data_IF_656952247848
#
_entry.id   IF_656952247848
#
_cell.length_a   1.000
_cell.length_b   1.000
_cell.length_c   1.000
_cell.angle_alpha   90.00
_cell.angle_beta   90.00
_cell.angle_gamma   90.00
#
_symmetry.space_group_name_H-M   'P 1'
#
loop_
_entity.id
_entity.type
_entity.pdbx_description
1 polymer ?
#
# COMPACT_ATOMS: atom_id res chain seq x y z
N UNK A 1 15.80 0.28 -9.63
CA UNK A 1 14.86 1.43 -10.09
C UNK A 1 15.84 1.39 -12.01
N UNK A 2 16.66 1.07 -12.12
CA UNK A 2 17.26 0.93 -13.37
C UNK A 2 16.50 -0.29 -13.98
N UNK A 3 15.96 -0.72 -13.97
CA UNK A 3 15.32 -1.96 -14.37
C UNK A 3 13.73 -1.65 -14.91
N UNK A 4 13.29 -0.64 -14.35
CA UNK A 4 12.25 -0.37 -14.86
C UNK A 4 12.16 0.60 -16.09
N UNK A 5 11.65 0.55 -17.18
CA UNK A 5 11.12 1.40 -18.64
C UNK A 5 10.82 3.08 -17.73
N UNK A 6 11.62 3.98 -18.44
CA UNK A 6 11.57 5.13 -18.34
C UNK A 6 9.51 5.39 -18.89
N UNK A 7 9.32 4.85 -19.79
CA UNK A 7 7.70 5.28 -19.68
C UNK A 7 6.87 4.55 -18.84
N UNK A 8 7.47 3.67 -18.07
CA UNK A 8 6.40 3.46 -16.91
C UNK A 8 6.56 4.29 -15.62
N UNK A 9 7.50 5.18 -15.84
CA UNK A 9 8.24 5.81 -13.64
C UNK A 9 7.12 6.92 -14.23
N UNK A 10 6.02 7.04 -13.48
CA UNK A 10 5.02 8.37 -13.71
C UNK A 10 5.09 8.83 -12.59
N UNK A 11 5.32 10.72 -12.99
CA UNK A 11 6.08 11.31 -11.76
C UNK A 11 4.47 12.25 -10.94
N UNK A 12 4.32 12.54 -10.15
CA UNK A 12 3.21 13.10 -9.41
C UNK A 12 4.11 14.49 -8.86
N UNK A 13 3.53 15.87 -9.73
CA UNK A 13 3.28 17.10 -9.77
C UNK A 13 2.91 17.78 -8.19
N UNK A 14 1.34 17.25 -8.36
CA UNK A 14 1.01 17.90 -6.98
C UNK A 14 -0.02 16.73 -6.41
N UNK A 15 -1.06 17.01 -5.54
CA UNK A 15 -1.60 15.97 -4.91
C UNK A 15 -2.81 17.13 -4.26
N UNK A 16 -4.12 16.86 -4.55
CA UNK A 16 -5.48 16.92 -4.22
C UNK A 16 -6.54 16.09 -3.44
N UNK A 17 -7.46 16.84 -2.25
CA UNK A 17 -8.11 15.97 -1.28
C UNK A 17 -9.38 17.13 -1.56
N UNK A 18 -10.48 16.06 -2.07
CA UNK A 18 -11.89 17.00 -2.29
C UNK A 18 -12.70 16.51 -1.42
N UNK A 19 -13.85 16.97 -0.87
CA UNK A 19 -14.79 16.57 -0.16
C UNK A 19 -16.28 16.74 -0.58
N UNK A 20 -16.81 15.87 -0.87
CA UNK A 20 -18.27 15.84 -1.66
C UNK A 20 -18.51 16.89 -2.64
N UNK A 21 -19.36 17.49 -2.64
CA UNK A 21 -19.95 18.96 -3.49
C UNK A 21 -19.40 20.40 -2.56
N UNK A 22 -17.59 19.86 -1.87
CA UNK A 22 -17.52 21.22 -1.39
C UNK A 22 -16.86 21.83 -2.74
N UNK A 23 -16.91 22.82 -2.99
CA UNK A 23 -15.77 24.13 -4.06
C UNK A 23 -14.22 23.88 -2.84
N UNK A 24 -14.19 23.41 -1.64
CA UNK A 24 -13.10 23.58 -1.40
C UNK A 24 -12.09 22.05 -1.88
N UNK A 25 -10.92 22.59 -2.17
CA UNK A 25 -9.52 21.62 -2.72
C UNK A 25 -8.67 21.68 -1.68
N UNK A 26 -8.25 20.99 -0.81
CA UNK A 26 -6.90 20.84 -0.28
C UNK A 26 -5.83 20.70 -0.67
N UNK A 27 -4.85 21.41 -1.51
CA UNK A 27 -4.16 21.11 -2.33
C UNK A 27 -2.59 20.96 -1.70
N UNK A 28 -1.60 20.23 -2.28
CA UNK A 28 -0.13 19.66 -2.02
C UNK A 28 0.63 20.00 -3.09
N UNK A 29 1.40 20.95 -3.27
CA UNK A 29 2.54 21.27 -4.14
C UNK A 29 3.76 20.51 -3.93
N UNK A 30 4.17 20.13 -4.66
CA UNK A 30 5.83 19.49 -4.51
C UNK A 30 6.80 20.61 -3.76
N UNK A 31 6.94 20.38 -2.56
CA UNK A 31 7.95 21.02 -1.63
C UNK A 31 9.02 21.31 -2.16
N UNK A 32 9.77 22.50 -2.04
CA UNK A 32 11.04 22.80 -2.44
C UNK A 32 12.36 21.70 -2.06
N UNK A 33 11.95 21.48 -0.97
CA UNK A 33 12.83 19.80 -0.35
C UNK A 33 11.90 19.13 0.70
N UNK A 34 12.65 17.52 0.60
CA UNK A 34 12.03 16.65 1.44
C UNK A 34 12.09 16.57 2.74
N UNK A 35 11.74 15.59 3.44
CA UNK A 35 12.09 15.55 4.90
C UNK A 35 13.46 15.48 5.37
N UNK A 36 14.83 14.97 4.31
CA UNK A 36 16.11 14.70 4.60
C UNK A 36 16.97 16.44 4.02
N UNK A 37 15.95 17.11 4.05
CA UNK A 37 16.54 18.57 3.22
C UNK A 37 17.07 18.12 1.91
N UNK A 38 16.95 17.35 1.05
CA UNK A 38 17.28 17.38 -0.81
C UNK A 38 16.41 17.71 -1.77
N UNK A 39 16.70 19.00 -2.19
CA UNK A 39 15.80 19.39 -3.21
C UNK A 39 15.31 18.15 -4.18
N UNK A 40 13.69 18.32 -4.24
CA UNK A 40 13.27 17.52 -5.00
C UNK A 40 11.80 18.46 -6.19
N UNK A 41 11.66 17.29 -6.87
CA UNK A 41 10.96 18.19 -8.25
C UNK A 41 9.85 17.15 -8.22
N UNK A 42 9.11 16.37 -7.81
CA UNK A 42 8.44 15.15 -7.63
C UNK A 42 7.64 15.10 -6.12
N UNK A 43 6.27 14.88 -6.23
CA UNK A 43 5.76 14.47 -4.59
C UNK A 43 6.18 13.23 -4.37
N UNK A 44 6.33 12.04 -5.58
CA UNK A 44 6.52 10.81 -5.36
C UNK A 44 6.37 9.94 -7.11
N UNK A 45 6.56 8.24 -7.33
CA UNK A 45 6.47 8.17 -8.53
C UNK A 45 5.04 7.18 -8.43
N UNK A 46 4.90 7.01 -9.46
CA UNK A 46 3.77 5.73 -9.67
C UNK A 46 4.56 4.73 -10.49
N UNK A 47 4.71 3.39 -10.26
CA UNK A 47 5.41 2.41 -11.19
C UNK A 47 3.93 1.47 -11.18
N UNK A 48 3.45 0.88 -12.17
CA UNK A 48 2.66 -0.21 -12.19
C UNK A 48 3.24 -1.58 -11.53
N UNK A 49 2.38 -2.54 -10.85
CA UNK A 49 2.86 -3.39 -9.89
C UNK A 49 3.60 -4.59 -10.77
N UNK A 50 2.80 -4.53 -12.00
CA UNK A 50 3.67 -5.40 -12.86
C UNK A 50 4.84 -5.04 -13.34
N UNK A 51 5.40 -4.34 -13.46
CA UNK A 51 6.88 -3.82 -13.69
C UNK A 51 7.76 -3.83 -12.33
N UNK A 52 7.22 -3.44 -11.40
CA UNK A 52 7.61 -3.33 -10.12
C UNK A 52 8.19 -5.08 -9.97
N UNK A 53 6.94 -6.08 -9.84
CA UNK A 53 7.11 -7.46 -10.12
C UNK A 53 8.24 -7.91 -10.95
N UNK A 54 8.14 -7.55 -12.13
CA UNK A 54 9.02 -8.04 -13.43
C UNK A 54 10.67 -7.55 -13.14
N UNK A 55 10.55 -5.90 -12.88
CA UNK A 55 12.20 -6.14 -12.30
C UNK A 55 13.09 -6.50 -10.94
N UNK A 56 11.74 -6.58 -10.33
CA UNK A 56 12.27 -7.75 -9.01
C UNK A 56 12.99 -8.72 -8.98
N UNK A 57 11.86 -9.75 -10.10
CA UNK A 57 11.87 -11.05 -10.33
C UNK A 57 13.55 -11.17 -11.33
N UNK A 58 13.51 -10.75 -12.49
CA UNK A 58 14.56 -10.33 -13.00
C UNK A 58 15.91 -9.89 -12.25
N UNK A 59 16.42 -9.02 -11.17
CA UNK A 59 17.06 -8.90 -10.21
C UNK A 59 17.46 -9.93 -9.47
N UNK A 60 16.24 -10.91 -9.34
CA UNK A 60 16.79 -11.99 -8.12
C UNK A 60 17.45 -13.44 -8.84
N UNK A 61 16.67 -13.70 -10.52
CA UNK A 61 17.38 -14.56 -11.13
C UNK A 61 18.56 -14.14 -11.94
N UNK A 62 19.06 -13.60 -11.63
CA UNK A 62 20.28 -13.15 -11.61
C UNK A 62 21.47 -13.70 -10.49
N UNK A 63 21.19 -13.98 -9.89
CA UNK A 63 21.53 -14.40 -8.28
C UNK A 63 21.60 -15.80 -8.44
N UNK A 64 23.18 -16.62 -8.61
CA UNK A 64 23.18 -18.11 -8.46
C UNK A 64 23.12 -18.24 -7.00
N UNK A 65 22.91 -17.71 -6.13
CA UNK A 65 22.55 -18.40 -4.75
C UNK A 65 21.05 -17.97 -4.21
N UNK A 66 20.15 -17.51 -5.44
CA UNK A 66 18.95 -18.20 -4.70
C UNK A 66 18.02 -19.18 -5.41
N UNK A 67 17.54 -20.19 -4.81
CA UNK A 67 16.67 -21.32 -5.52
C UNK A 67 14.88 -20.91 -5.48
N UNK A 68 14.48 -20.93 -6.83
CA UNK A 68 13.14 -20.43 -6.80
C UNK A 68 11.96 -22.38 -6.56
N UNK A 69 11.39 -22.01 -6.17
CA UNK A 69 10.07 -23.03 -6.05
C UNK A 69 9.24 -22.50 -6.31
N UNK A 70 9.10 -22.64 -7.77
CA UNK A 70 7.65 -21.97 -8.66
C UNK A 70 6.73 -23.62 -8.69
N UNK A 71 5.19 -22.67 -8.69
CA UNK A 71 4.41 -23.79 -9.08
C UNK A 71 3.82 -24.56 -7.95
N UNK A 72 4.23 -24.31 -6.46
CA UNK A 72 4.40 -24.80 -5.00
C UNK A 72 3.37 -24.10 -4.23
N UNK A 73 3.25 -24.90 -3.22
CA UNK A 73 2.08 -24.16 -2.15
C UNK A 73 3.01 -24.34 -0.74
N UNK A 74 3.09 -23.64 -0.09
CA UNK A 74 3.57 -24.14 1.44
C UNK A 74 2.36 -24.34 2.02
N UNK A 75 2.58 -26.10 2.46
CA UNK A 75 1.10 -25.89 3.27
C UNK A 75 1.62 -26.79 4.86
N UNK A 76 2.97 -26.64 4.97
CA UNK A 76 3.25 -26.67 6.35
C UNK A 76 4.05 -25.99 6.94
N UNK A 77 4.49 -25.51 7.87
CA UNK A 77 5.85 -24.92 8.36
C UNK A 77 5.79 -24.86 9.68
N UNK A 78 6.96 -24.71 10.75
CA UNK A 78 7.21 -24.72 11.74
C UNK A 78 8.83 -24.41 12.00
N UNK A 79 9.03 -24.69 13.28
CA UNK A 79 10.56 -23.86 14.12
C UNK A 79 10.97 -25.22 14.86
N UNK A 80 12.04 -25.35 15.01
CA UNK A 80 12.92 -25.40 16.22
C UNK A 80 14.23 -24.44 16.88
N UNK A 81 15.03 -25.11 18.03
CA UNK A 81 15.93 -24.10 18.27
C UNK A 81 17.11 -23.97 16.97
N UNK A 82 17.18 -24.69 16.29
CA UNK A 82 18.60 -24.93 15.18
C UNK A 82 17.62 -23.95 14.16
N UNK A 83 16.62 -24.64 13.62
CA UNK A 83 16.22 -24.23 12.07
C UNK A 83 14.88 -23.81 12.28
N UNK A 84 13.92 -23.50 10.96
CA UNK A 84 12.87 -23.42 10.37
C UNK A 84 12.25 -23.82 9.16
N UNK A 85 11.67 -24.60 8.90
CA UNK A 85 11.02 -25.51 8.21
C UNK A 85 9.71 -24.90 7.30
N UNK A 86 9.31 -25.07 6.22
CA UNK A 86 8.30 -25.35 5.22
C UNK A 86 8.29 -26.74 4.59
N UNK A 87 6.81 -26.78 4.79
CA UNK A 87 6.71 -28.25 3.66
C UNK A 87 5.60 -27.52 2.39
N UNK A 88 6.39 -28.35 1.18
CA UNK A 88 5.50 -28.07 -0.11
C UNK A 88 4.40 -29.37 -0.30
N UNK A 89 3.29 -28.65 -1.50
CA UNK A 89 2.08 -29.22 -1.27
C UNK A 89 2.63 -30.37 -2.50
N UNK A 90 3.76 -30.71 -2.73
CA UNK A 90 4.82 -31.53 -3.70
C UNK A 90 5.44 -32.47 -2.35
N UNK A 91 5.06 -32.43 -0.95
CA UNK A 91 5.78 -33.58 -0.70
C UNK A 91 7.34 -33.04 -0.10
N UNK A 92 8.00 -32.16 -0.79
CA UNK A 92 9.82 -31.41 -0.36
C UNK A 92 9.24 -30.56 0.92
N UNK A 93 10.25 -30.82 1.66
CA UNK A 93 10.61 -29.81 2.81
C UNK A 93 11.86 -29.20 2.89
N UNK A 94 11.67 -27.84 3.35
CA UNK A 94 12.74 -26.83 2.86
C UNK A 94 13.17 -26.68 4.38
N UNK A 95 14.65 -26.14 4.42
CA UNK A 95 14.72 -25.97 6.23
C UNK A 95 16.14 -25.02 5.99
N UNK A 96 16.25 -24.07 7.36
CA UNK A 96 16.75 -22.95 6.98
C UNK A 96 16.97 -22.25 8.31
N UNK A 97 17.85 -21.42 8.75
CA UNK A 97 18.12 -20.55 9.70
C UNK A 97 17.41 -19.94 10.26
N UNK A 98 16.36 -19.38 9.39
CA UNK A 98 15.60 -18.06 9.27
C UNK A 98 14.67 -18.14 8.32
N UNK A 99 12.99 -18.29 8.75
CA UNK A 99 12.25 -18.34 7.82
C UNK A 99 11.38 -17.12 7.23
N UNK A 100 11.46 -16.59 6.51
CA UNK A 100 10.78 -14.85 6.12
C UNK A 100 9.46 -15.24 5.15
N UNK A 101 8.56 -14.79 6.14
CA UNK A 101 6.82 -14.71 5.57
C UNK A 101 6.63 -13.10 4.66
N UNK A 102 6.39 -13.60 3.75
CA UNK A 102 5.98 -12.33 2.64
C UNK A 102 4.49 -12.39 1.63
N UNK A 103 4.02 -13.71 2.30
CA UNK A 103 2.66 -14.43 1.81
C UNK A 103 1.37 -14.01 1.70
N UNK A 104 1.48 -12.50 1.76
CA UNK A 104 0.04 -11.38 1.45
C UNK A 104 -0.96 -11.00 3.19
N UNK A 105 -1.31 -10.51 3.09
CA UNK A 105 -2.85 -9.79 4.32
C UNK A 105 -3.23 -10.93 5.20
N UNK A 106 -3.18 -12.36 4.24
CA UNK A 106 -3.87 -13.53 4.88
C UNK A 106 -2.94 -14.29 4.72
N UNK A 107 -1.82 -14.34 5.10
CA UNK A 107 -0.50 -15.34 5.39
C UNK A 107 -1.13 -16.32 6.28
N UNK A 108 -0.66 -17.64 5.54
CA UNK A 108 -0.69 -18.53 6.07
C UNK A 108 0.15 -18.65 6.86
N UNK A 109 1.78 -19.05 6.93
CA UNK A 109 2.84 -18.57 7.50
C UNK A 109 2.59 -17.94 9.09
N UNK A 110 2.38 -17.22 8.96
CA UNK A 110 1.33 -16.05 10.36
C UNK A 110 0.64 -16.97 11.02
N UNK A 111 -0.68 -17.24 10.53
CA UNK A 111 -1.35 -18.44 10.95
C UNK A 111 -0.50 -19.61 12.02
N UNK A 112 -0.09 -20.58 10.71
CA UNK A 112 0.40 -21.49 11.01
C UNK A 112 1.46 -21.63 12.36
N UNK A 113 2.23 -20.25 12.32
CA UNK A 113 3.23 -19.50 13.47
C UNK A 113 3.13 -19.66 14.90
N UNK A 114 1.74 -19.24 14.66
CA UNK A 114 1.27 -19.26 15.92
C UNK A 114 0.98 -17.46 16.30
N UNK A 115 0.86 -16.51 15.05
CA UNK A 115 1.17 -15.24 15.45
C UNK A 115 -0.15 -14.84 15.10
N UNK A 116 -1.19 -14.23 16.63
CA UNK A 116 -1.90 -13.82 16.06
C UNK A 116 -2.04 -12.18 15.14
N UNK A 117 -3.37 -11.71 14.76
CA UNK A 117 -3.37 -10.44 14.36
C UNK A 117 -4.86 -9.88 14.50
N UNK A 118 -4.42 -8.57 14.37
CA UNK A 118 -6.22 -7.89 14.54
C UNK A 118 -6.44 -7.18 12.99
N UNK A 119 -7.66 -8.30 13.06
CA UNK A 119 -7.94 -7.91 11.64
C UNK A 119 -9.10 -6.84 11.52
N UNK A 120 -9.28 -5.90 10.80
CA UNK A 120 -10.43 -5.14 10.35
C UNK A 120 -10.97 -4.97 8.88
N UNK A 121 -12.32 -5.56 9.02
CA UNK A 121 -13.05 -5.79 7.72
C UNK A 121 -13.59 -4.16 7.53
N UNK A 122 -13.75 -3.37 6.72
CA UNK A 122 -14.09 -2.64 6.27
C UNK A 122 -16.23 -2.43 5.64
N UNK A 123 -16.29 -3.82 5.49
CA UNK A 123 -17.16 -4.05 4.39
C UNK A 123 -17.29 -3.51 3.39
N UNK A 124 -16.05 -3.00 2.46
CA UNK A 124 -16.03 -2.68 1.47
C UNK A 124 -15.35 -2.88 0.24
N UNK A 125 -15.15 -3.23 -1.11
CA UNK A 125 -14.05 -3.31 -1.69
C UNK A 125 -13.38 -1.98 -2.93
N UNK A 126 -12.29 -2.82 -3.02
CA UNK A 126 -11.90 -1.42 -3.74
C UNK A 126 -11.51 -1.79 -4.96
N UNK A 127 -12.12 -1.43 -6.15
CA UNK A 127 -11.97 -1.37 -7.68
C UNK A 127 -11.04 -0.34 -8.24
N UNK A 128 -10.29 -1.38 -9.05
CA UNK A 128 -9.05 -0.51 -9.39
C UNK A 128 -9.07 -0.99 -11.56
N UNK A 129 -8.98 0.12 -11.84
CA UNK A 129 -9.14 0.10 -13.33
C UNK A 129 -8.09 1.24 -14.13
N UNK A 130 -8.20 1.40 -15.08
CA UNK A 130 -7.66 2.49 -16.08
C UNK A 130 -8.80 3.44 -17.03
N UNK A 131 -9.17 4.58 -16.99
CA UNK A 131 -9.43 5.68 -18.06
C UNK A 131 -8.53 6.43 -18.42
N UNK A 132 -8.72 6.33 -19.84
CA UNK A 132 -8.18 7.68 -21.14
C UNK A 132 -9.22 8.75 -20.58
N UNK A 133 -8.59 10.12 -20.89
CA UNK A 133 -9.60 11.14 -21.19
C UNK A 133 -8.75 11.78 -22.08
N UNK A 134 -9.87 12.89 -22.00
CA UNK A 134 -9.62 14.07 -22.77
C UNK A 134 -8.68 15.26 -22.76
N UNK A 135 -9.11 15.91 -21.41
CA UNK A 135 -7.93 16.72 -21.16
C UNK A 135 -6.93 16.63 -20.00
N UNK A 136 -5.86 17.00 -19.85
CA UNK A 136 -4.55 16.87 -19.07
C UNK A 136 -5.42 16.58 -17.35
N UNK A 137 -4.65 15.74 -17.12
CA UNK A 137 -4.46 15.33 -15.44
C UNK A 137 -3.45 16.24 -14.51
N UNK A 138 -2.61 17.24 -15.52
CA UNK A 138 -1.47 18.14 -15.13
C UNK A 138 -0.44 17.00 -13.92
N UNK A 139 -0.48 15.86 -14.28
CA UNK A 139 0.32 14.64 -13.26
C UNK A 139 -0.22 15.07 -11.73
N UNK A 140 -1.20 15.56 -11.70
CA UNK A 140 -2.10 15.32 -10.26
C UNK A 140 -2.90 14.52 -9.88
N UNK A 141 -2.60 13.71 -8.68
CA UNK A 141 -2.75 12.52 -7.79
C UNK A 141 -4.51 13.57 -7.14
N UNK A 142 -5.13 12.66 -7.27
CA UNK A 142 -6.59 13.40 -6.76
C UNK A 142 -7.28 12.45 -6.05
N UNK A 143 -7.78 12.61 -4.70
CA UNK A 143 -8.45 11.49 -3.36
C UNK A 143 -9.63 12.30 -3.53
N UNK A 144 -11.09 11.93 -4.06
CA UNK A 144 -12.23 12.57 -4.05
C UNK A 144 -13.37 11.70 -2.57
N UNK A 145 -13.80 12.38 -2.00
CA UNK A 145 -14.51 11.21 -0.55
C UNK A 145 -15.84 11.85 -0.50
N UNK A 146 -16.76 11.11 -1.45
CA UNK A 146 -17.94 11.44 -1.62
C UNK A 146 -18.43 10.47 -0.46
N UNK A 147 -19.95 10.95 -0.61
CA UNK A 147 -20.52 10.06 0.73
C UNK A 147 -21.38 8.77 0.08
N UNK A 148 -20.31 8.06 1.02
CA UNK A 148 -20.21 6.39 0.45
C UNK A 148 -19.87 5.76 0.28
N UNK A 149 -18.27 6.77 -0.79
CA UNK A 149 -17.36 5.96 -1.39
C UNK A 149 -16.30 6.50 -1.10
N UNK A 150 -15.28 6.20 -1.96
CA UNK A 150 -13.86 7.29 -2.15
C UNK A 150 -13.46 6.98 -3.58
N UNK A 151 -12.94 8.45 -4.58
CA UNK A 151 -12.05 8.27 -5.40
C UNK A 151 -11.09 8.53 -5.68
N UNK A 152 -10.13 7.54 -5.51
CA UNK A 152 -8.92 8.43 -6.27
C UNK A 152 -8.44 8.03 -7.47
N UNK A 153 -7.69 9.27 -8.38
CA UNK A 153 -7.59 9.20 -9.61
C UNK A 153 -5.88 9.60 -9.39
N UNK A 154 -5.66 8.54 -9.95
CA UNK A 154 -3.94 8.72 -10.03
C UNK A 154 -3.35 8.35 -10.91
N UNK A 155 -2.41 10.06 -11.68
CA UNK A 155 -2.01 10.26 -13.49
C UNK A 155 -1.05 9.16 -13.34
N UNK A 156 -1.25 8.28 -14.66
CA UNK A 156 0.02 7.65 -15.37
C UNK A 156 0.92 8.36 -16.29
N UNK A 157 0.19 8.77 -17.37
CA UNK A 157 0.17 9.63 -18.15
C UNK A 157 -0.59 11.08 -18.35
N UNK A 158 -0.17 12.17 -18.93
CA UNK A 158 -1.11 13.14 -18.86
C UNK A 158 -2.64 12.76 -19.63
N UNK A 159 -2.96 12.19 -20.11
CA UNK A 159 -4.24 11.36 -20.70
C UNK A 159 -5.17 10.05 -20.25
N UNK A 160 -4.22 9.36 -19.49
CA UNK A 160 -4.53 7.72 -18.82
C UNK A 160 -4.36 8.65 -17.33
N UNK A 161 -5.02 7.86 -16.55
CA UNK A 161 -5.37 8.13 -14.98
C UNK A 161 -6.05 6.06 -14.34
N UNK A 162 -4.83 5.99 -13.61
CA UNK A 162 -5.28 5.17 -12.73
C UNK A 162 -6.52 5.05 -12.08
N UNK A 163 -7.61 4.42 -11.63
CA UNK A 163 -8.78 4.59 -10.58
C UNK A 163 -8.99 3.75 -9.64
N UNK A 164 -8.91 4.59 -8.44
CA UNK A 164 -9.59 3.16 -7.09
C UNK A 164 -10.50 4.02 -6.13
N UNK A 165 -11.64 3.32 -6.72
CA UNK A 165 -12.98 3.22 -6.05
C UNK A 165 -12.96 2.26 -4.85
N UNK A 166 -13.35 3.07 -3.31
CA UNK A 166 -13.39 2.20 -2.27
C UNK A 166 -14.97 2.68 -2.40
N UNK A 167 -16.18 1.50 -2.11
CA UNK A 167 -17.18 1.01 -2.28
C UNK A 167 -17.71 0.36 -0.95
N UNK A 168 -19.06 0.10 -0.53
CA UNK A 168 -19.72 -0.68 0.15
C UNK A 168 -19.75 -2.19 -0.72
N UNK A 169 -19.46 -2.96 -0.22
CA UNK A 169 -19.50 -4.50 -0.71
C UNK A 169 -20.54 -4.49 -1.80
N UNK A 170 -21.82 -4.39 -1.01
CA UNK A 170 -23.30 -4.77 -1.46
C UNK A 170 -22.93 -4.41 -2.73
N UNK A 171 -22.62 -3.59 -3.01
CA UNK A 171 -23.10 -1.90 -4.31
C UNK A 171 -22.17 -2.55 -5.24
N UNK A 172 -20.52 -2.90 -5.03
CA UNK A 172 -19.42 -3.19 -5.98
C UNK A 172 -19.91 -4.24 -7.27
N UNK A 173 -20.90 -4.99 -7.12
CA UNK A 173 -21.39 -5.74 -8.69
C UNK A 173 -22.19 -4.74 -9.46
N UNK A 174 -22.95 -3.74 -8.78
CA UNK A 174 -23.55 -3.16 -9.32
C UNK A 174 -22.90 -2.39 -10.66
N UNK A 175 -21.55 -1.04 -9.47
CA UNK A 175 -20.54 -0.59 -10.33
C UNK A 175 -19.76 -1.33 -11.40
N UNK A 176 -19.96 -2.59 -11.16
CA UNK A 176 -18.82 -3.27 -12.18
C UNK A 176 -19.62 -3.76 -13.50
N UNK A 177 -20.94 -4.48 -12.73
CA UNK A 177 -22.14 -4.35 -14.03
C UNK A 177 -21.69 -3.25 -15.30
N UNK A 178 -21.43 -1.92 -14.71
CA UNK A 178 -21.69 -1.23 -15.81
C UNK A 178 -20.62 -0.86 -16.93
N UNK A 179 -19.81 -1.83 -16.74
CA UNK A 179 -18.47 -2.21 -18.10
C UNK A 179 -18.09 -1.24 -18.02
N UNK A 180 -18.04 -0.79 -19.66
CA UNK A 180 -17.47 0.34 -20.04
C UNK A 180 -18.80 1.96 -19.34
N UNK A 181 -19.63 1.66 -19.22
CA UNK A 181 -20.02 2.56 -18.56
C UNK A 181 -19.87 3.12 -17.35
N UNK A 182 -18.76 2.85 -16.64
CA UNK A 182 -17.84 3.32 -15.54
C UNK A 182 -17.22 4.60 -15.79
N UNK A 183 -16.66 4.33 -17.12
CA UNK A 183 -16.44 5.58 -17.45
C UNK A 183 -17.08 7.08 -17.19
N UNK A 184 -18.24 6.91 -17.61
CA UNK A 184 -18.98 8.20 -18.03
C UNK A 184 -19.65 8.45 -16.10
N UNK A 185 -19.88 7.17 -15.48
CA UNK A 185 -19.77 7.66 -13.98
C UNK A 185 -19.07 8.28 -13.29
N UNK A 186 -17.83 7.78 -13.38
CA UNK A 186 -16.67 8.51 -12.92
C UNK A 186 -16.68 10.19 -13.66
N UNK A 187 -16.45 9.83 -14.92
CA UNK A 187 -16.63 11.58 -15.63
C UNK A 187 -17.89 12.30 -14.56
N UNK A 188 -19.18 11.41 -14.77
CA UNK A 188 -19.81 12.75 -13.86
C UNK A 188 -19.61 12.97 -12.46
N UNK A 189 -18.98 11.89 -11.27
CA UNK A 189 -18.60 12.30 -10.07
C UNK A 189 -17.46 13.45 -10.46
N UNK A 190 -16.87 13.54 -10.96
CA UNK A 190 -15.59 14.87 -11.50
C UNK A 190 -16.31 16.09 -12.04
N UNK A 191 -17.30 16.33 -12.04
CA UNK A 191 -18.12 17.49 -12.67
C UNK A 191 -17.04 17.54 -14.08
N UNK A 192 -16.79 16.22 -15.12
CA UNK A 192 -16.43 16.18 -16.15
C UNK A 192 -14.97 17.16 -16.59
N UNK A 193 -14.51 17.09 -15.01
CA UNK A 193 -13.06 18.26 -15.35
C UNK A 193 -12.26 17.71 -16.09
N UNK A 194 -11.78 16.29 -16.63
CA UNK A 194 -11.50 15.44 -17.59
C UNK A 194 -11.48 15.81 -18.75
N UNK A 195 -12.63 15.55 -18.99
CA UNK A 195 -13.99 15.31 -20.29
C UNK A 195 -14.38 14.49 -20.60
N UNK A 196 -14.30 13.88 -21.77
CA UNK A 196 -14.66 12.43 -22.09
C UNK A 196 -13.65 11.24 -21.83
N UNK A 197 -14.53 10.36 -21.54
CA UNK A 197 -13.68 9.16 -20.33
C UNK A 197 -13.95 7.81 -21.30
N UNK A 198 -13.00 7.34 -21.21
CA UNK A 198 -13.16 5.46 -21.99
C UNK A 198 -12.11 4.66 -20.90
N UNK A 199 -13.16 3.42 -20.76
CA UNK A 199 -12.67 2.47 -19.79
C UNK A 199 -11.23 1.84 -21.17
N UNK A 200 -9.97 1.47 -20.10
CA UNK A 200 -8.60 1.19 -20.88
C UNK A 200 -8.22 -0.35 -20.14
N UNK A 201 -8.62 -0.68 -19.48
CA UNK A 201 -8.48 -1.70 -18.58
C UNK A 201 -9.34 -2.90 -18.37
N UNK A 202 -9.48 -4.02 -17.54
CA UNK A 202 -9.71 -4.64 -16.86
C UNK A 202 -10.42 -4.19 -15.40
N UNK A 203 -11.40 -4.12 -15.08
CA UNK A 203 -12.07 -3.59 -13.43
C UNK A 203 -11.55 -5.08 -12.67
N UNK A 204 -10.82 -4.24 -11.60
CA UNK A 204 -9.72 -5.52 -11.00
C UNK A 204 -10.73 -5.22 -9.73
N UNK A 205 -11.52 -6.16 -8.43
CA UNK A 205 -11.98 -5.99 -7.31
C UNK A 205 -11.42 -6.76 -6.47
N UNK A 206 -11.14 -5.89 -5.31
CA UNK A 206 -9.99 -6.36 -4.13
C UNK A 206 -11.32 -6.15 -2.60
N UNK A 207 -11.61 -6.90 -1.70
CA UNK A 207 -12.14 -6.78 -0.78
C UNK A 207 -11.18 -6.22 0.25
N UNK A 208 -11.79 -5.26 1.12
CA UNK A 208 -10.98 -3.95 1.65
C UNK A 208 -10.43 -5.05 3.11
N UNK A 209 -9.49 -5.42 3.21
CA UNK A 209 -9.28 -5.77 5.07
C UNK A 209 -8.06 -4.97 5.41
N UNK A 210 -7.86 -4.39 6.19
CA UNK A 210 -6.59 -4.36 7.17
C UNK A 210 -5.99 -5.22 8.13
N UNK A 211 -5.25 -5.28 7.88
CA UNK A 211 -4.31 -6.60 9.28
C UNK A 211 -2.92 -6.17 9.56
N UNK A 212 -2.85 -6.11 11.49
CA UNK A 212 -1.66 -5.59 11.38
C UNK A 212 -1.65 -7.30 12.81
N UNK A 213 -0.64 -7.70 12.25
CA UNK A 213 0.11 -8.65 13.53
C UNK A 213 0.47 -8.35 14.79
N UNK A 214 0.03 -8.68 15.56
CA UNK A 214 0.56 -8.36 17.41
C UNK A 214 2.14 -8.27 17.24
N UNK A 215 2.55 -9.23 16.64
CA UNK A 215 4.28 -9.97 16.83
C UNK A 215 4.53 -9.58 15.16
N UNK A 216 5.77 -9.09 15.14
CA UNK A 216 6.24 -9.31 13.69
C UNK A 216 7.50 -10.48 13.50
N UNK A 217 7.81 -10.91 14.55
CA UNK A 217 8.58 -12.31 14.40
C UNK A 217 7.68 -13.24 15.74
N UNK A 218 8.24 -14.81 15.47
CA UNK A 218 8.43 -15.56 16.71
C UNK A 218 9.94 -16.61 16.68
N UNK A 219 9.79 -17.78 17.05
CA UNK A 219 10.98 -18.03 16.59
C UNK A 219 11.43 -18.81 15.42
N UNK A 220 12.53 -18.03 14.86
CA UNK A 220 13.07 -18.11 13.79
C UNK A 220 11.95 -18.07 12.90
N UNK A 221 11.47 -17.04 12.75
CA UNK A 221 10.43 -16.49 11.75
C UNK A 221 9.92 -14.98 11.45
N UNK A 222 10.28 -14.11 10.74
CA UNK A 222 10.09 -12.67 11.11
C UNK A 222 8.68 -12.81 9.71
N UNK A 223 8.02 -11.62 9.84
CA UNK A 223 6.77 -11.18 9.17
C UNK A 223 7.41 -10.14 8.44
N UNK A 224 7.03 -9.76 7.29
CA UNK A 224 7.24 -8.63 6.13
C UNK A 224 6.50 -8.44 5.37
N UNK A 225 6.36 -6.92 4.68
CA UNK A 225 5.54 -6.03 3.57
C UNK A 225 3.86 -6.90 4.76
N UNK A 226 3.10 -6.88 3.46
CA UNK A 226 1.43 -7.43 4.41
C UNK A 226 1.13 -8.61 5.04
N UNK A 227 1.90 -9.41 4.71
CA UNK A 227 2.16 -11.00 6.26
C UNK A 227 2.15 -10.03 7.43
N UNK A 228 3.08 -8.88 8.23
CA UNK A 228 3.04 -8.42 9.26
C UNK A 228 2.14 -6.98 9.11
N UNK A 229 2.02 -6.28 8.12
CA UNK A 229 0.87 -5.35 8.01
C UNK A 229 0.10 -4.83 7.20
N UNK A 230 -0.89 -5.08 6.26
CA UNK A 230 -1.55 -4.56 5.47
C UNK A 230 -2.54 -3.59 5.95
N UNK A 231 -2.37 -2.22 5.12
CA UNK A 231 -3.09 -1.29 5.43
C UNK A 231 -3.94 -0.83 4.52
N UNK A 232 -5.05 -0.16 4.52
CA UNK A 232 -6.13 0.60 3.97
C UNK A 232 -4.99 1.11 2.66
N UNK A 233 -5.47 1.56 1.59
CA UNK A 233 -4.77 2.10 0.36
C UNK A 233 -4.66 3.56 0.59
N UNK A 234 -5.61 4.33 0.82
CA UNK A 234 -6.02 5.76 1.06
C UNK A 234 -4.96 6.57 1.19
N UNK A 235 -3.93 5.88 2.24
CA UNK A 235 -2.77 6.74 2.31
C UNK A 235 -1.60 6.23 1.44
N UNK A 236 -1.40 5.06 0.70
CA UNK A 236 -0.51 4.94 -0.55
C UNK A 236 0.50 4.34 0.51
N UNK A 237 0.82 4.02 1.65
CA UNK A 237 1.88 3.74 2.47
C UNK A 237 2.24 2.02 2.13
N UNK A 238 1.38 1.36 1.92
CA UNK A 238 1.35 -0.18 1.98
C UNK A 238 2.67 -0.89 1.56
N UNK A 239 3.42 -0.03 0.40
CA UNK A 239 4.50 -0.92 -0.49
C UNK A 239 5.40 -0.13 0.12
N UNK A 240 5.47 0.96 0.20
CA UNK A 240 6.39 1.75 1.47
C UNK A 240 6.80 1.30 2.40
N UNK A 241 5.93 0.47 3.42
CA UNK A 241 6.18 0.07 4.52
C UNK A 241 6.53 -1.53 4.57
N UNK A 242 6.17 -1.87 3.67
CA UNK A 242 6.95 -3.43 3.18
C UNK A 242 8.24 -3.42 2.48
N UNK A 243 9.02 -2.11 1.67
CA UNK A 243 10.06 -1.98 1.41
C UNK A 243 11.10 -2.02 2.87
N UNK A 244 9.90 -0.95 3.56
CA UNK A 244 11.11 -0.27 5.00
C UNK A 244 10.86 -1.81 6.03
N UNK A 245 10.15 -2.77 6.05
CA UNK A 245 10.50 -4.43 6.90
C UNK A 245 11.73 -4.74 5.84
N UNK A 246 11.29 -4.83 4.62
CA UNK A 246 12.96 -6.17 4.10
C UNK A 246 13.92 -4.91 4.78
N UNK A 247 14.15 -4.14 4.24
CA UNK A 247 15.26 -2.72 4.61
C UNK A 247 15.88 -3.14 5.98
N UNK A 248 15.19 -3.15 6.89
CA UNK A 248 15.67 -3.08 8.64
C UNK A 248 15.73 -4.76 8.67
N UNK A 249 15.16 -5.78 8.02
CA UNK A 249 15.51 -6.86 8.41
C UNK A 249 16.64 -7.49 7.92
N UNK A 250 16.74 -6.93 6.62
CA UNK A 250 18.26 -7.48 5.75
C UNK A 250 18.98 -6.77 6.39
N UNK A 251 18.95 -5.48 6.95
CA UNK A 251 20.55 -5.21 7.63
C UNK A 251 20.62 -5.49 9.01
N UNK A 252 19.92 -6.27 10.01
CA UNK A 252 20.14 -7.11 11.00
C UNK A 252 20.34 -8.44 10.71
N UNK A 253 20.05 -8.99 9.67
CA UNK A 253 20.52 -10.39 8.68
C UNK A 253 22.00 -10.19 8.66
N UNK A 254 22.35 -8.96 8.16
CA UNK A 254 24.03 -8.78 7.30
C UNK A 254 24.54 -8.59 8.20
N UNK A 255 24.61 -7.88 9.04
CA UNK A 255 25.38 -7.42 10.45
C UNK A 255 25.52 -8.78 11.41
N UNK A 256 24.49 -9.47 11.37
CA UNK A 256 24.50 -10.90 12.20
C UNK A 256 25.27 -12.25 11.13
N UNK A 257 25.09 -12.04 10.10
CA UNK A 257 26.13 -13.12 9.46
C UNK A 257 27.47 -12.28 9.02
N UNK A 258 28.29 -11.07 9.31
CA UNK A 258 29.14 -10.45 9.23
C UNK A 258 30.20 -10.74 10.58
N UNK A 259 29.16 -10.77 11.43
CA UNK A 259 29.98 -11.30 13.08
C UNK A 259 30.09 -12.70 12.96
N UNK A 260 29.58 -13.49 12.07
CA UNK A 260 30.01 -15.16 12.63
C UNK A 260 27.94 -15.53 13.09
N UNK A 261 27.32 -14.83 13.28
CA UNK A 261 26.28 -15.11 14.79
C UNK A 261 25.23 -15.83 13.50
N UNK A 262 24.59 -16.63 14.43
CA UNK A 262 22.85 -16.89 14.17
C UNK A 262 21.75 -15.89 13.33
N UNK A 263 21.53 -15.33 12.12
CA UNK A 263 20.57 -15.06 11.66
C UNK A 263 19.08 -15.37 12.07
N UNK A 264 18.82 -16.36 12.67
CA UNK A 264 17.90 -16.85 13.30
C UNK A 264 17.54 -16.39 15.09
N UNK A 265 18.37 -15.55 15.60
CA UNK A 265 18.58 -15.03 17.01
C UNK A 265 17.57 -14.71 17.19
N UNK A 266 16.76 -14.84 18.45
CA UNK A 266 15.57 -14.13 18.89
C UNK A 266 15.88 -12.45 19.23
N UNK A 267 16.93 -12.32 19.88
CA UNK A 267 17.20 -10.66 20.05
C UNK A 267 17.13 -10.08 18.92
N UNK A 268 18.06 -10.46 17.77
CA UNK A 268 17.67 -9.84 16.74
C UNK A 268 16.25 -9.88 15.97
N UNK A 269 15.96 -11.18 16.31
CA UNK A 269 14.09 -11.18 15.66
C UNK A 269 13.51 -9.99 16.64
N UNK A 270 13.86 -9.68 17.87
CA UNK A 270 12.90 -8.69 18.69
C UNK A 270 13.28 -7.62 18.36
N UNK A 271 14.37 -7.23 17.93
CA UNK A 271 14.94 -5.86 17.56
C UNK A 271 14.38 -5.56 16.25
N UNK A 272 14.23 -6.48 15.61
CA UNK A 272 13.20 -6.19 14.21
C UNK A 272 11.67 -5.73 14.31
N UNK A 273 11.04 -6.66 15.12
CA UNK A 273 9.85 -6.76 15.65
C UNK A 273 9.97 -5.33 16.11
N UNK A 274 9.85 -4.89 16.99
CA UNK A 274 10.20 -3.64 17.84
C UNK A 274 10.29 -2.01 17.13
N UNK A 275 11.38 -2.37 16.12
CA UNK A 275 11.80 -0.91 15.65
C UNK A 275 10.45 -0.96 13.87
N UNK A 276 10.18 -2.17 13.44
CA UNK A 276 9.05 -1.76 12.67
C UNK A 276 7.68 -1.82 13.03
N UNK A 277 7.08 -2.38 14.45
CA UNK A 277 6.05 -2.25 15.17
C UNK A 277 6.10 -0.60 15.65
N UNK A 278 6.94 0.43 15.84
CA UNK A 278 6.96 1.50 16.21
C UNK A 278 7.11 2.52 15.26
N UNK A 279 6.95 1.94 13.44
CA UNK A 279 6.69 2.96 12.80
C UNK A 279 5.52 2.38 11.97
N UNK A 280 4.85 1.26 12.44
CA UNK A 280 3.28 0.56 11.38
C UNK A 280 2.11 1.31 12.42
N UNK A 281 2.29 0.86 13.39
CA UNK A 281 1.33 1.05 14.45
C UNK A 281 0.46 2.60 14.41
N UNK A 282 1.68 3.17 14.51
CA UNK A 282 0.72 5.39 14.41
C UNK A 282 0.20 5.06 13.12
N UNK A 283 0.76 4.96 12.05
CA UNK A 283 0.23 4.92 10.58
C UNK A 283 -1.05 4.15 10.65
N UNK A 284 -1.04 2.83 11.48
CA UNK A 284 -2.07 2.30 10.34
C UNK A 284 -3.38 2.26 11.48
N UNK A 285 -3.32 2.74 12.80
CA UNK A 285 -4.31 3.43 13.38
C UNK A 285 -5.04 4.50 12.79
N UNK A 286 -3.68 5.95 12.50
CA UNK A 286 -4.06 6.96 12.32
C UNK A 286 -5.19 6.96 10.45
N UNK A 287 -4.50 5.73 9.93
CA UNK A 287 -5.59 5.54 8.29
C UNK A 287 -6.67 5.29 8.69
N UNK A 288 -6.73 4.03 9.90
CA UNK A 288 -8.36 3.71 10.14
C UNK A 288 -9.12 4.83 10.95
N UNK A 289 -8.32 5.77 11.48
CA UNK A 289 -8.93 6.67 11.94
C UNK A 289 -9.72 7.69 11.01
N UNK A 290 -8.97 8.21 10.23
CA UNK A 290 -9.31 9.03 8.74
C UNK A 290 -10.62 8.18 8.08
N UNK A 291 -10.30 6.76 7.56
CA UNK A 291 -11.02 5.95 7.30
C UNK A 291 -12.51 6.33 7.74
N UNK A 292 -12.47 5.63 8.94
CA UNK A 292 -13.78 5.49 9.57
C UNK A 292 -14.65 7.11 9.54
N UNK A 293 -13.57 8.77 9.77
CA UNK A 293 -14.36 9.60 9.57
C UNK A 293 -15.01 9.92 8.24
N UNK A 294 -13.96 9.86 6.96
CA UNK A 294 -14.59 9.97 6.27
C UNK A 294 -15.57 9.06 5.70
N UNK A 295 -15.45 8.21 5.76
CA UNK A 295 -16.95 7.12 5.56
C UNK A 295 -17.79 6.91 5.84
N UNK A 296 -17.98 7.81 7.33
CA UNK A 296 -19.19 7.79 7.73
C UNK A 296 -19.86 8.67 7.35
N UNK A 297 -21.39 8.57 7.40
CA UNK A 297 -22.63 9.35 6.87
C UNK A 297 -22.86 10.60 7.84
N UNK A 298 -22.55 10.48 9.01
CA UNK A 298 -23.64 11.37 10.22
C UNK A 298 -23.52 12.43 9.68
N UNK A 299 -24.23 13.63 9.84
CA UNK A 299 -24.00 14.86 10.14
C UNK A 299 -23.12 15.32 11.19
N UNK A 300 -22.56 15.14 12.10
CA UNK A 300 -21.49 15.20 12.98
C UNK A 300 -20.13 14.75 12.40
N UNK A 301 -20.25 13.83 11.56
CA UNK A 301 -19.01 13.14 11.07
C UNK A 301 -19.08 14.10 9.88
N UNK A 302 -19.80 14.75 9.09
CA UNK A 302 -19.65 15.69 7.94
C UNK A 302 -19.38 16.71 8.38
N UNK A 303 -19.67 17.30 10.03
CA UNK A 303 -19.22 18.72 10.08
C UNK A 303 -17.64 18.75 10.54
N UNK A 304 -17.41 17.43 11.14
CA UNK A 304 -15.75 17.26 11.75
C UNK A 304 -15.20 17.04 10.52
N UNK A 305 -15.42 16.53 9.22
CA UNK A 305 -14.13 16.31 8.47
C UNK A 305 -14.07 17.73 8.02
N UNK A 306 -15.52 18.83 7.77
CA UNK A 306 -15.42 20.03 7.18
C UNK A 306 -14.08 20.67 8.14
N UNK A 307 -14.14 20.84 9.28
CA UNK A 307 -13.65 21.35 10.40
C UNK A 307 -12.12 20.82 10.21
N UNK A 308 -11.48 19.59 9.79
CA UNK A 308 -10.69 18.65 9.79
C UNK A 308 -9.73 19.29 8.42
N UNK A 309 -10.42 19.23 7.47
CA UNK A 309 -10.04 19.73 5.98
C UNK A 309 -9.59 21.12 5.86
N UNK A 310 -10.30 22.00 6.70
CA UNK A 310 -10.20 24.27 6.74
C UNK A 310 -8.74 24.08 7.80
N UNK A 311 -8.91 22.93 9.21
CA UNK A 311 -7.78 23.40 9.90
C UNK A 311 -6.55 22.87 9.28
N UNK A 312 -6.52 21.72 8.65
CA UNK A 312 -5.38 21.33 7.69
C UNK A 312 -4.63 22.06 6.88
N UNK A 313 -5.92 23.40 6.43
CA UNK A 313 -5.40 24.46 5.21
C UNK A 313 -4.54 25.35 5.97
N UNK A 314 -5.30 25.77 7.19
CA UNK A 314 -4.97 26.99 8.10
C UNK A 314 -3.72 26.54 8.92
N UNK A 315 -3.27 25.42 9.11
CA UNK A 315 -2.36 24.78 9.95
C UNK A 315 -0.72 24.47 9.00
N UNK A 316 0.11 25.67 8.88
CA UNK A 316 1.27 25.31 8.20
C UNK A 316 2.36 23.89 8.62
N UNK A 317 2.29 23.80 10.30
CA UNK A 317 2.97 22.73 10.99
C UNK A 317 2.12 21.20 10.14
N UNK A 318 1.21 21.26 10.09
CA UNK A 318 0.42 19.55 10.29
C UNK A 318 0.15 19.49 8.43
N UNK A 319 0.06 20.75 7.86
CA UNK A 319 0.36 20.26 6.25
C UNK A 319 1.68 20.03 5.88
N UNK A 320 2.76 20.40 6.84
CA UNK A 320 4.30 19.79 5.68
C UNK A 320 4.21 18.33 6.98
N UNK A 321 3.58 18.20 7.97
CA UNK A 321 3.87 16.98 8.31
C UNK A 321 3.26 16.04 7.21
N UNK A 322 1.86 16.65 6.83
CA UNK A 322 1.51 15.54 6.04
C UNK A 322 2.43 15.18 4.89
N UNK A 323 2.51 16.50 4.22
CA UNK A 323 3.51 16.24 2.95
C UNK A 323 4.85 15.58 3.03
N UNK A 324 5.46 15.77 4.73
CA UNK A 324 6.62 15.32 4.59
C UNK A 324 6.40 13.29 4.92
N UNK A 325 5.21 13.24 4.94
CA UNK A 325 4.76 11.87 5.03
C UNK A 325 4.48 11.47 3.36
N UNK A 326 4.28 12.13 2.74
CA UNK A 326 4.22 11.96 1.52
C UNK A 326 5.42 12.01 0.71
N UNK A 327 6.35 12.48 1.23
CA UNK A 327 7.77 12.51 0.33
C UNK A 327 8.70 11.88 0.79
N UNK A 328 8.56 11.30 1.57
CA UNK A 328 9.27 10.06 2.61
C UNK A 328 10.77 10.92 3.63
#
# INVERSE_FOLDING_TARGET
>A
WQRFPESEIHYLRAASVLNGDSAFRLHFPVPTQNSHRQAIDTLGYLVPNHIIRRGAYEAVQEQENIRWHTGCRVVACGSDTGSAFVTLDNGDTISGKLLVAADSRFSFVRRAMGIAADTQEFGRNVLVFRLEHEHSNDHTASECFFYGSTLALLPLTDHITNCVITIDSRKAPTLIALGDGIAAHVAAEIDHRLGAMKLVSTIHDYPLVGVHARRFHTNRCALIGDAACGMHPVTAHGYNLGLQSQDILSRLILRQAGQGKDTGDPVMLAAYGRRHQLNTRPLYHGTNAIVKLFTRETPSARILRHGVLRLSDHLPPLKRLITRQLTG
#
